data_IF_981333828995
#
_entry.id   IF_981333828995
#
_cell.length_a   1.000
_cell.length_b   1.000
_cell.length_c   1.000
_cell.angle_alpha   90.00
_cell.angle_beta   90.00
_cell.angle_gamma   90.00
#
_symmetry.space_group_name_H-M   'P 1'
#
loop_
_entity.id
_entity.type
_entity.pdbx_description
1 polymer ?
#
# COMPACT_ATOMS: atom_id res chain seq x y z
N UNK A 1 -15.55 27.07 -19.96
CA UNK A 1 -14.12 26.71 -20.72
C UNK A 1 -13.56 25.48 -20.00
N UNK A 2 -13.78 24.57 -21.30
CA UNK A 2 -12.97 23.47 -20.73
C UNK A 2 -11.66 23.62 -21.37
N UNK A 3 -10.34 23.47 -20.34
CA UNK A 3 -8.93 23.60 -20.63
C UNK A 3 -8.59 22.05 -20.76
N UNK A 4 -8.69 21.41 -21.74
CA UNK A 4 -7.77 20.24 -22.21
C UNK A 4 -6.55 20.25 -20.83
N UNK A 5 -6.36 19.60 -20.64
CA UNK A 5 -5.08 18.96 -19.50
C UNK A 5 -4.28 18.61 -20.92
N UNK A 6 -3.58 19.46 -21.07
CA UNK A 6 -2.73 18.56 -22.39
C UNK A 6 -1.36 17.75 -21.34
N UNK A 7 -1.46 16.33 -21.64
CA UNK A 7 -1.08 15.75 -21.34
C UNK A 7 0.47 16.13 -21.54
N UNK A 8 1.48 16.17 -20.73
CA UNK A 8 2.87 16.28 -21.01
C UNK A 8 3.47 14.87 -21.29
N UNK A 9 3.26 14.35 -22.61
CA UNK A 9 3.89 13.27 -22.95
C UNK A 9 5.37 12.60 -22.31
N UNK A 10 5.07 12.11 -21.10
CA UNK A 10 6.65 11.49 -20.67
C UNK A 10 6.98 10.57 -21.45
N UNK A 11 8.09 11.20 -22.42
CA UNK A 11 8.71 10.50 -23.27
C UNK A 11 9.10 8.80 -22.74
N UNK A 12 8.75 8.01 -23.24
CA UNK A 12 8.93 6.69 -23.24
C UNK A 12 10.28 6.44 -22.87
N UNK A 13 11.30 6.46 -22.08
CA UNK A 13 12.37 6.18 -21.78
C UNK A 13 12.45 4.64 -22.18
N UNK A 14 13.20 4.65 -23.08
CA UNK A 14 13.78 2.98 -23.61
C UNK A 14 14.52 2.59 -22.58
N UNK A 15 14.05 1.29 -21.78
CA UNK A 15 14.73 0.41 -21.47
C UNK A 15 16.14 0.01 -22.01
N UNK A 16 17.46 0.79 -20.88
CA UNK A 16 18.01 0.06 -21.27
C UNK A 16 18.21 -1.13 -20.90
N UNK A 17 18.77 -1.82 -21.25
CA UNK A 17 18.70 -3.70 -20.98
C UNK A 17 20.17 -3.58 -19.89
N UNK A 18 19.27 -4.04 -18.18
CA UNK A 18 19.75 -4.25 -17.10
C UNK A 18 21.53 -4.21 -16.82
N UNK A 19 21.52 -2.68 -16.70
CA UNK A 19 22.70 -2.30 -16.64
C UNK A 19 23.46 -2.34 -15.26
N UNK A 20 23.76 -3.19 -14.45
CA UNK A 20 24.94 -2.88 -13.64
C UNK A 20 25.77 -1.58 -13.41
N UNK A 21 25.55 -0.86 -12.39
CA UNK A 21 26.61 0.56 -12.94
C UNK A 21 26.83 0.75 -11.24
N UNK A 22 27.71 2.07 -11.21
CA UNK A 22 27.94 2.83 -9.96
C UNK A 22 27.17 4.04 -10.12
N UNK A 23 26.67 4.41 -9.12
CA UNK A 23 26.03 5.42 -8.66
C UNK A 23 27.01 6.63 -7.90
N UNK A 24 26.31 7.50 -7.69
CA UNK A 24 26.58 9.04 -7.22
C UNK A 24 25.72 9.43 -6.38
N UNK A 25 25.28 9.76 -4.79
CA UNK A 25 24.48 10.81 -5.20
C UNK A 25 25.29 11.86 -3.76
N UNK A 26 25.35 13.16 -4.30
CA UNK A 26 26.22 14.19 -3.65
C UNK A 26 25.59 15.44 -3.88
N UNK A 27 26.08 16.19 -2.84
CA UNK A 27 25.12 17.52 -3.07
C UNK A 27 25.23 18.45 -1.84
N UNK A 28 24.52 19.51 -1.69
CA UNK A 28 24.32 20.78 -0.89
C UNK A 28 23.18 20.67 0.26
N UNK A 29 23.19 20.44 2.05
CA UNK A 29 22.49 20.98 2.14
C UNK A 29 22.24 21.83 3.25
N UNK A 30 22.25 23.05 3.09
CA UNK A 30 22.31 23.91 4.14
C UNK A 30 21.72 24.00 5.00
N UNK A 31 21.88 24.29 6.47
CA UNK A 31 21.70 24.14 7.58
C UNK A 31 21.40 22.97 8.27
N UNK A 32 22.31 21.96 7.38
CA UNK A 32 22.59 20.60 7.83
C UNK A 32 24.02 20.44 8.56
N UNK A 33 25.19 21.49 8.71
CA UNK A 33 26.05 20.79 9.48
C UNK A 33 26.51 19.93 10.51
N UNK A 34 27.39 19.03 10.49
CA UNK A 34 27.37 17.92 11.65
C UNK A 34 26.21 16.91 11.84
N UNK A 35 25.42 17.42 11.12
CA UNK A 35 23.95 15.96 10.67
C UNK A 35 24.38 14.95 9.86
N UNK A 36 24.08 13.59 10.42
CA UNK A 36 23.72 12.36 9.35
C UNK A 36 23.33 12.68 8.45
N UNK A 37 23.64 12.21 7.17
CA UNK A 37 22.89 11.79 6.60
C UNK A 37 22.76 10.19 6.19
N UNK A 38 21.31 9.90 5.82
CA UNK A 38 21.53 8.25 5.57
C UNK A 38 20.60 8.24 4.09
N UNK A 39 21.23 7.42 3.08
CA UNK A 39 20.35 6.48 1.78
C UNK A 39 20.13 5.25 2.64
N UNK A 40 18.49 5.02 1.95
CA UNK A 40 17.92 3.78 2.45
C UNK A 40 17.05 3.37 1.53
N UNK A 41 17.54 2.19 0.73
CA UNK A 41 16.58 1.53 -0.54
C UNK A 41 16.17 0.22 -0.15
N UNK A 42 15.15 -0.36 -0.59
CA UNK A 42 14.47 -1.61 -0.47
C UNK A 42 13.27 -1.17 1.07
N UNK A 43 12.52 -2.45 1.40
CA UNK A 43 11.50 -2.08 2.31
C UNK A 43 11.93 -1.90 4.00
N UNK A 44 13.33 -1.69 3.99
CA UNK A 44 14.06 -1.93 5.49
C UNK A 44 15.70 -1.27 5.46
N UNK A 45 15.69 -1.18 4.13
CA UNK A 45 17.18 -1.00 3.58
C UNK A 45 18.27 -2.25 3.60
N UNK A 46 17.30 -3.18 2.82
CA UNK A 46 17.83 -4.48 2.26
C UNK A 46 18.69 -4.39 1.69
N UNK A 47 18.31 -3.30 0.65
CA UNK A 47 19.33 -3.30 -0.79
C UNK A 47 20.37 -2.05 -0.09
N UNK A 48 19.85 -1.06 0.09
CA UNK A 48 20.95 -0.17 0.73
C UNK A 48 21.02 0.15 1.88
N UNK A 49 21.11 0.30 2.85
CA UNK A 49 21.29 1.06 4.24
C UNK A 49 22.90 1.69 4.61
N UNK A 50 22.93 2.74 3.80
CA UNK A 50 24.60 3.66 4.25
C UNK A 50 24.25 4.94 4.86
N UNK A 51 25.61 5.51 5.22
CA UNK A 51 25.41 7.06 5.98
C UNK A 51 26.38 7.54 6.30
N UNK A 52 26.29 9.10 6.17
CA UNK A 52 27.58 9.69 6.42
C UNK A 52 26.82 11.12 6.91
N UNK A 53 27.99 11.60 6.93
CA UNK A 53 28.26 13.44 8.00
C UNK A 53 28.09 13.83 6.86
N UNK A 54 26.98 14.84 7.14
CA UNK A 54 26.82 16.55 6.09
C UNK A 54 28.63 17.47 6.80
N UNK A 55 29.16 17.69 6.02
CA UNK A 55 30.53 18.45 6.44
C UNK A 55 30.58 19.47 5.34
N UNK A 56 30.77 20.86 5.86
CA UNK A 56 30.59 22.09 4.91
C UNK A 56 29.84 21.90 4.18
N UNK A 57 28.27 21.54 4.63
CA UNK A 57 26.84 21.58 4.02
C UNK A 57 26.87 20.44 3.07
N UNK A 58 28.17 20.00 2.50
CA UNK A 58 28.27 18.67 1.62
C UNK A 58 28.08 17.20 2.48
N UNK A 59 27.64 16.56 1.51
CA UNK A 59 27.38 14.80 1.42
C UNK A 59 27.84 14.26 0.20
N UNK A 60 27.92 13.13 0.45
CA UNK A 60 28.33 11.91 -0.99
C UNK A 60 28.29 10.43 -0.69
N UNK A 61 27.25 10.07 -1.05
CA UNK A 61 27.19 8.51 -1.03
C UNK A 61 27.43 7.68 -2.49
N UNK A 62 28.37 6.70 -2.64
CA UNK A 62 28.90 5.99 -3.47
C UNK A 62 28.78 4.75 -3.50
N UNK A 63 28.09 4.30 -4.76
CA UNK A 63 27.82 2.18 -4.73
C UNK A 63 27.78 2.04 -5.68
N UNK A 64 27.37 0.34 -5.71
CA UNK A 64 27.25 -0.23 -6.84
C UNK A 64 25.71 -1.02 -7.03
N UNK A 65 25.06 -0.64 -8.00
CA UNK A 65 23.60 -1.31 -7.87
C UNK A 65 23.62 -2.21 -9.33
N UNK A 66 23.43 -3.39 -8.74
CA UNK A 66 22.94 -4.70 -9.98
C UNK A 66 21.35 -4.66 -10.56
N UNK A 67 21.22 -3.63 -10.28
CA UNK A 67 19.78 -3.33 -10.95
C UNK A 67 19.52 -1.88 -11.86
N UNK A 68 18.85 -1.58 -12.46
CA UNK A 68 18.67 -0.30 -13.39
C UNK A 68 18.20 0.71 -12.35
N UNK A 69 17.23 0.13 -11.44
CA UNK A 69 16.21 1.33 -10.72
C UNK A 69 16.57 0.62 -9.53
N UNK A 70 16.44 1.68 -8.39
CA UNK A 70 15.35 0.89 -7.13
C UNK A 70 15.35 2.51 -6.54
N UNK A 71 13.93 2.68 -5.98
CA UNK A 71 13.42 3.53 -5.23
C UNK A 71 13.98 3.79 -3.63
N UNK A 72 14.65 5.12 -3.45
CA UNK A 72 15.51 5.12 -2.12
C UNK A 72 14.83 6.40 -1.78
N UNK A 73 15.62 6.60 -0.46
CA UNK A 73 15.10 7.62 0.18
C UNK A 73 16.62 8.20 1.06
N UNK A 74 16.34 9.72 1.01
CA UNK A 74 17.93 10.08 1.44
C UNK A 74 17.01 11.07 2.59
N UNK A 75 17.44 10.97 3.56
CA UNK A 75 17.18 11.38 5.03
C UNK A 75 18.06 11.98 5.95
N UNK A 76 18.15 13.03 6.31
CA UNK A 76 18.83 13.58 7.19
C UNK A 76 17.98 14.33 8.33
N UNK A 77 18.46 13.54 9.93
CA UNK A 77 18.67 13.84 11.20
C UNK A 77 19.44 12.93 11.87
N UNK A 78 18.70 12.97 13.29
CA UNK A 78 19.48 11.78 13.86
C UNK A 78 18.83 10.61 13.81
N UNK A 79 18.17 9.73 12.99
CA UNK A 79 17.63 8.67 12.80
C UNK A 79 17.27 8.51 11.67
N UNK A 80 17.28 6.86 11.11
CA UNK A 80 16.59 7.20 9.82
C UNK A 80 15.02 6.71 9.76
N UNK A 81 14.38 7.13 10.85
CA UNK A 81 12.84 7.34 11.08
C UNK A 81 12.49 8.69 11.20
N UNK A 82 13.22 9.73 11.04
CA UNK A 82 13.14 10.89 11.05
C UNK A 82 12.50 11.79 10.14
N UNK A 83 11.14 11.90 9.88
CA UNK A 83 10.47 12.19 8.15
C UNK A 83 10.78 13.85 8.20
N UNK A 84 11.42 14.28 9.40
CA UNK A 84 11.65 16.22 9.02
C UNK A 84 12.09 16.37 7.68
N UNK A 85 13.40 15.23 7.80
CA UNK A 85 14.08 15.82 5.99
C UNK A 85 14.17 14.49 5.42
N UNK A 86 13.22 14.56 4.93
CA UNK A 86 12.95 13.10 4.10
C UNK A 86 12.56 13.23 2.90
N UNK A 87 13.26 12.78 1.38
CA UNK A 87 13.20 12.94 0.01
C UNK A 87 13.41 11.71 -0.24
N UNK A 88 12.09 11.59 -1.34
CA UNK A 88 12.75 10.26 -2.66
C UNK A 88 13.16 10.08 -3.72
N UNK A 89 13.75 9.71 -4.08
CA UNK A 89 14.57 9.68 -5.17
C UNK A 89 15.05 8.24 -5.86
N UNK A 90 15.02 8.52 -7.20
CA UNK A 90 14.31 7.33 -8.58
C UNK A 90 16.69 6.89 -8.27
N UNK A 91 16.82 6.05 -7.82
CA UNK A 91 18.21 5.34 -8.14
C UNK A 91 18.50 4.71 -8.88
N UNK A 92 19.12 5.24 -10.00
CA UNK A 92 19.68 4.43 -11.00
C UNK A 92 21.18 4.45 -11.15
N UNK A 93 22.26 3.75 -12.08
CA UNK A 93 23.34 3.97 -12.08
C UNK A 93 23.63 5.29 -12.92
N UNK A 94 24.12 5.79 -11.93
CA UNK A 94 24.36 7.69 -12.44
C UNK A 94 24.94 8.36 -11.58
N UNK A 95 25.29 9.69 -11.89
CA UNK A 95 25.09 10.77 -10.76
C UNK A 95 24.13 11.44 -10.47
N UNK A 96 23.23 11.85 -9.44
CA UNK A 96 22.17 12.61 -8.78
C UNK A 96 23.10 13.37 -7.97
N UNK A 97 22.97 14.97 -8.05
CA UNK A 97 22.96 16.41 -7.75
C UNK A 97 21.57 16.38 -6.55
N UNK A 98 21.87 16.78 -5.53
CA UNK A 98 21.01 16.83 -4.25
C UNK A 98 21.43 18.32 -4.14
N UNK A 99 20.11 19.27 -3.89
CA UNK A 99 20.23 20.87 -3.19
C UNK A 99 19.03 21.11 -2.30
N UNK A 100 19.01 20.65 -1.34
CA UNK A 100 18.27 21.18 -0.16
C UNK A 100 18.63 22.06 0.81
N UNK A 101 17.65 22.36 1.62
CA UNK A 101 17.47 23.02 3.08
C UNK A 101 17.02 22.63 4.27
N UNK A 102 17.79 22.21 5.08
CA UNK A 102 17.09 21.38 6.36
C UNK A 102 16.01 21.93 6.90
N UNK A 103 16.20 23.25 7.08
CA UNK A 103 14.94 24.12 7.71
C UNK A 103 14.02 24.80 6.79
N UNK A 104 14.06 24.13 5.40
CA UNK A 104 12.90 24.33 4.72
C UNK A 104 12.80 23.08 3.54
N UNK A 105 12.44 21.96 4.28
CA UNK A 105 12.86 20.51 3.26
C UNK A 105 11.73 20.65 2.31
N UNK A 106 11.02 21.42 1.90
CA UNK A 106 10.09 21.63 0.30
C UNK A 106 10.88 22.23 -0.47
N UNK A 107 12.38 22.51 0.00
CA UNK A 107 12.96 23.70 -0.87
C UNK A 107 13.98 22.26 -1.38
N UNK A 108 13.68 21.47 -1.78
CA UNK A 108 15.01 20.39 -2.54
C UNK A 108 14.20 19.77 -4.00
N UNK A 109 15.65 19.65 -4.35
CA UNK A 109 15.77 19.59 -5.71
C UNK A 109 17.05 18.17 -6.22
N UNK A 110 16.29 17.74 -6.77
CA UNK A 110 17.15 16.49 -7.36
C UNK A 110 17.75 16.13 -8.44
N UNK A 111 18.45 16.30 -9.07
CA UNK A 111 19.14 16.42 -10.87
C UNK A 111 20.10 15.34 -11.25
N UNK A 112 20.04 14.85 -12.67
CA UNK A 112 20.97 13.96 -13.05
C UNK A 112 20.65 12.70 -13.54
N UNK A 113 19.70 12.65 -13.14
CA UNK A 113 19.14 10.90 -13.74
C UNK A 113 17.69 11.04 -14.79
N UNK A 114 17.38 9.64 -15.33
CA UNK A 114 15.88 10.12 -16.38
C UNK A 114 15.09 9.34 -15.53
N UNK A 115 14.77 8.67 -14.87
CA UNK A 115 13.94 7.98 -13.76
C UNK A 115 13.99 9.21 -12.70
N UNK A 116 14.62 9.89 -12.24
CA UNK A 116 14.76 10.80 -11.06
C UNK A 116 13.66 12.32 -11.99
N UNK A 117 14.10 12.58 -13.43
CA UNK A 117 13.32 13.55 -14.43
C UNK A 117 11.83 12.73 -14.10
N UNK A 118 11.59 11.51 -14.51
CA UNK A 118 9.98 10.81 -14.62
C UNK A 118 9.71 11.26 -12.64
N UNK A 119 10.14 11.05 -12.26
CA UNK A 119 9.87 10.89 -10.70
C UNK A 119 9.30 11.96 -10.79
N UNK A 120 9.98 13.57 -11.22
CA UNK A 120 9.96 14.42 -10.41
C UNK A 120 8.72 15.19 -11.54
N UNK A 121 8.89 14.82 -12.91
CA UNK A 121 7.15 15.35 -13.68
C UNK A 121 5.58 14.27 -13.29
N UNK A 122 5.97 13.07 -12.65
CA UNK A 122 4.98 12.27 -12.02
C UNK A 122 4.47 12.97 -10.59
N UNK A 123 5.54 13.51 -9.67
CA UNK A 123 5.14 14.12 -8.23
C UNK A 123 4.28 15.55 -8.97
N UNK A 124 4.92 16.31 -9.72
CA UNK A 124 4.25 17.33 -10.75
C UNK A 124 2.58 17.35 -10.93
N UNK A 125 2.65 16.14 -11.72
CA UNK A 125 1.28 15.80 -11.94
C UNK A 125 0.51 15.73 -11.36
N UNK A 126 0.91 14.98 -10.22
CA UNK A 126 0.16 14.49 -9.09
C UNK A 126 -0.31 15.48 -7.85
N UNK A 127 0.50 16.49 -7.94
CA UNK A 127 0.40 18.20 -7.10
C UNK A 127 -1.05 17.98 -7.33
N UNK A 128 -1.66 18.42 -8.44
CA UNK A 128 -2.50 19.06 -9.23
C UNK A 128 -4.29 18.70 -8.41
N UNK A 129 -4.01 16.62 -7.90
CA UNK A 129 -4.92 16.65 -7.09
C UNK A 129 -4.46 16.35 -5.44
N UNK A 130 -2.99 16.28 -4.92
CA UNK A 130 -2.62 16.03 -3.64
C UNK A 130 -2.85 16.88 -2.92
N UNK A 131 -2.73 18.29 -3.70
CA UNK A 131 -2.47 19.87 -3.11
C UNK A 131 -3.53 19.86 -2.70
N UNK A 132 -4.91 20.00 -3.56
CA UNK A 132 -5.94 20.67 -2.89
C UNK A 132 -6.62 19.85 -2.10
N UNK A 133 -6.59 18.36 -2.32
CA UNK A 133 -6.44 17.24 -1.36
C UNK A 133 -6.25 17.36 -0.41
N UNK A 134 -5.12 17.54 0.24
CA UNK A 134 -4.31 18.08 1.45
C UNK A 134 -4.84 19.35 2.33
N UNK A 135 -5.58 20.30 1.58
CA UNK A 135 -5.80 21.50 2.10
C UNK A 135 -7.25 21.22 2.44
N UNK A 136 -8.06 20.25 1.96
CA UNK A 136 -9.59 20.37 2.11
C UNK A 136 -9.53 19.15 3.35
N UNK A 137 -8.27 18.41 3.39
CA UNK A 137 -8.43 17.30 4.62
C UNK A 137 -8.01 18.06 5.99
N UNK A 138 -7.11 18.84 5.64
CA UNK A 138 -6.79 19.75 6.74
C UNK A 138 -8.50 20.70 7.57
N UNK A 139 -8.96 21.14 6.51
CA UNK A 139 -10.35 21.66 7.01
C UNK A 139 -11.40 20.86 7.75
N UNK A 140 -11.31 19.76 7.15
CA UNK A 140 -12.02 18.21 7.89
C UNK A 140 -11.69 18.32 9.11
N UNK A 141 -10.25 18.39 9.43
CA UNK A 141 -10.00 18.06 10.66
C UNK A 141 -10.49 19.02 11.65
N UNK A 142 -10.40 20.04 11.43
CA UNK A 142 -10.67 21.21 12.06
C UNK A 142 -12.47 21.64 12.13
N UNK A 143 -12.81 20.74 11.31
CA UNK A 143 -14.88 21.51 11.01
C UNK A 143 -15.37 20.51 12.20
N UNK A 144 -16.41 20.55 12.87
CA UNK A 144 -17.59 19.71 12.97
C UNK A 144 -18.43 19.45 11.63
N UNK A 145 -18.76 20.64 10.22
CA UNK A 145 -19.28 20.41 8.98
C UNK A 145 -19.11 19.63 7.75
N UNK A 146 -18.33 18.26 8.32
CA UNK A 146 -17.53 17.67 7.64
C UNK A 146 -17.93 17.11 5.99
N UNK A 147 -19.56 17.27 6.17
CA UNK A 147 -19.85 16.71 4.90
C UNK A 147 -19.86 17.45 3.12
N UNK A 148 -19.83 18.95 3.85
CA UNK A 148 -19.91 19.40 2.53
C UNK A 148 -18.32 19.28 1.97
N UNK A 149 -17.51 19.58 2.80
CA UNK A 149 -15.91 19.50 2.56
C UNK A 149 -15.52 18.06 2.32
N UNK A 150 -16.23 16.89 2.50
CA UNK A 150 -16.01 15.59 1.96
C UNK A 150 -16.55 15.76 0.39
N UNK A 151 -17.51 16.38 0.11
CA UNK A 151 -18.63 16.45 -0.97
C UNK A 151 -17.29 17.07 -2.24
N UNK A 152 -16.35 17.84 -1.56
CA UNK A 152 -15.51 19.04 -2.48
C UNK A 152 -14.21 18.12 -2.25
N UNK A 153 -13.98 16.81 -2.27
CA UNK A 153 -12.39 16.24 -2.33
C UNK A 153 -12.95 15.10 -3.08
N UNK A 154 -14.62 14.87 -3.16
CA UNK A 154 -15.01 14.09 -4.44
C UNK A 154 -14.20 14.14 -5.66
N UNK A 155 -14.26 15.35 -6.61
CA UNK A 155 -14.01 15.57 -8.03
C UNK A 155 -12.42 15.31 -8.04
N UNK A 156 -11.51 15.39 -6.88
CA UNK A 156 -10.04 15.41 -7.28
C UNK A 156 -9.77 13.75 -6.55
N UNK A 157 -10.59 12.85 -5.87
CA UNK A 157 -10.20 11.58 -5.38
C UNK A 157 -10.47 11.43 -6.83
N UNK A 158 -11.71 11.31 -7.18
CA UNK A 158 -11.68 10.88 -8.80
C UNK A 158 -11.04 10.65 -9.80
N UNK A 159 -10.31 12.07 -9.78
CA UNK A 159 -9.16 12.55 -10.79
C UNK A 159 -7.72 11.82 -10.66
N UNK A 160 -7.50 11.76 -9.25
CA UNK A 160 -6.19 10.95 -8.73
C UNK A 160 -7.06 9.46 -8.93
N UNK A 161 -7.91 8.72 -8.65
CA UNK A 161 -7.87 7.40 -8.91
C UNK A 161 -7.79 7.33 -10.17
N UNK A 162 -8.06 8.02 -11.62
CA UNK A 162 -8.20 8.20 -12.73
C UNK A 162 -6.76 8.29 -13.51
N UNK A 163 -6.21 8.95 -13.03
CA UNK A 163 -4.26 9.09 -12.58
C UNK A 163 -3.98 8.06 -13.17
N UNK A 164 -3.86 7.44 -11.24
CA UNK A 164 -3.41 5.76 -11.20
C UNK A 164 -3.68 4.99 -11.92
N UNK A 165 -5.10 4.68 -12.50
CA UNK A 165 -5.23 3.42 -13.47
C UNK A 165 -4.65 3.83 -15.01
N UNK A 166 -4.80 4.97 -15.04
CA UNK A 166 -4.26 5.14 -16.60
C UNK A 166 -2.61 5.33 -16.70
N UNK A 167 -1.92 5.76 -15.08
CA UNK A 167 -0.55 5.21 -15.53
C UNK A 167 0.06 4.02 -16.34
N UNK A 168 -0.28 3.02 -15.32
CA UNK A 168 0.32 1.92 -15.53
C UNK A 168 -0.31 0.63 -16.45
N UNK A 169 -1.92 1.70 -17.38
CA UNK A 169 -1.96 1.31 -18.19
C UNK A 169 -1.07 1.54 -19.38
N UNK A 170 -0.62 2.94 -19.46
CA UNK A 170 -0.19 3.77 -20.70
C UNK A 170 1.11 3.34 -20.76
N UNK A 171 1.68 3.43 -19.24
CA UNK A 171 3.33 3.36 -19.25
C UNK A 171 3.50 2.01 -18.88
N UNK A 172 3.59 1.15 -20.01
CA UNK A 172 4.05 0.07 -19.05
C UNK A 172 5.12 -0.62 -19.12
N UNK A 173 6.43 0.34 -19.27
CA UNK A 173 7.49 0.13 -19.55
C UNK A 173 7.84 1.20 -18.64
N UNK A 174 7.77 2.06 -17.51
CA UNK A 174 7.83 2.93 -16.26
C UNK A 174 8.19 1.83 -15.43
N UNK A 175 9.59 2.28 -14.57
CA UNK A 175 9.42 1.29 -13.45
C UNK A 175 8.24 1.59 -12.30
N UNK A 176 7.89 2.76 -12.43
CA UNK A 176 6.94 3.43 -11.61
C UNK A 176 5.75 3.01 -12.07
N UNK A 177 5.61 1.77 -12.95
CA UNK A 177 4.01 1.36 -13.14
C UNK A 177 3.19 0.67 -12.15
N UNK A 178 4.65 0.02 -11.48
CA UNK A 178 4.15 -0.62 -10.75
C UNK A 178 3.71 -0.41 -9.68
N UNK A 179 4.13 0.94 -8.93
CA UNK A 179 3.85 2.05 -7.91
C UNK A 179 2.39 1.73 -7.89
N UNK A 180 2.06 2.49 -8.83
CA UNK A 180 0.46 2.34 -8.88
C UNK A 180 -0.48 1.17 -9.61
N UNK A 181 0.05 0.26 -9.94
CA UNK A 181 -0.74 -0.82 -10.28
C UNK A 181 -1.03 -1.03 -8.60
N UNK A 182 -0.03 -1.31 -7.68
CA UNK A 182 -0.07 -1.50 -5.99
C UNK A 182 -0.98 -0.83 -5.51
N UNK A 183 -1.21 0.72 -5.85
CA UNK A 183 -2.02 1.53 -5.13
C UNK A 183 -3.83 1.06 -5.44
N UNK A 184 -4.00 0.34 -7.02
CA UNK A 184 -5.28 0.04 -7.43
C UNK A 184 -5.75 -1.75 -6.83
N UNK A 185 -4.34 -2.69 -6.33
CA UNK A 185 -4.35 -3.31 -6.65
C UNK A 185 -5.36 -4.61 -5.65
N UNK A 186 -5.48 -3.83 -4.71
CA UNK A 186 -6.43 -3.90 -3.22
C UNK A 186 -7.88 -4.22 -3.52
N UNK A 187 -8.39 -3.62 -4.89
CA UNK A 187 -10.09 -4.13 -5.58
C UNK A 187 -9.94 -4.34 -7.01
N UNK A 188 -8.83 -4.85 -7.35
CA UNK A 188 -8.79 -5.69 -8.30
C UNK A 188 -9.47 -7.28 -7.95
N UNK A 189 -10.35 -7.76 -9.07
CA UNK A 189 -10.51 -9.18 -9.06
C UNK A 189 -9.00 -9.94 -9.70
N UNK A 190 -8.41 -10.99 -9.48
CA UNK A 190 -7.88 -11.98 -9.87
C UNK A 190 -7.05 -11.49 -11.46
N UNK A 191 -8.34 -11.83 -12.50
CA UNK A 191 -8.13 -11.89 -14.10
C UNK A 191 -7.45 -10.15 -13.89
N UNK A 192 -8.20 -9.38 -13.19
CA UNK A 192 -7.79 -7.87 -13.67
C UNK A 192 -6.47 -7.73 -13.81
N UNK A 193 -5.68 -7.64 -12.45
CA UNK A 193 -4.61 -7.48 -11.72
C UNK A 193 -3.51 -8.29 -12.31
N UNK A 194 -3.75 -10.04 -12.71
CA UNK A 194 -2.92 -10.76 -13.78
C UNK A 194 -2.90 -9.61 -15.35
N UNK A 195 -4.26 -9.26 -15.51
CA UNK A 195 -4.30 -8.73 -17.07
C UNK A 195 -3.51 -7.42 -17.23
N UNK A 196 -3.69 -6.78 -16.52
CA UNK A 196 -2.58 -5.51 -15.81
C UNK A 196 -1.19 -5.37 -15.70
N UNK A 197 -0.88 -6.88 -14.68
CA UNK A 197 1.09 -6.85 -14.44
C UNK A 197 0.80 -7.60 -15.65
N UNK A 198 0.60 -8.58 -16.45
CA UNK A 198 1.14 -9.34 -17.87
C UNK A 198 1.18 -8.09 -18.79
N UNK A 199 0.37 -7.01 -18.89
CA UNK A 199 0.87 -5.91 -20.00
C UNK A 199 2.26 -4.83 -19.71
N UNK A 200 2.81 -5.20 -18.50
CA UNK A 200 3.79 -4.37 -18.13
C UNK A 200 4.83 -5.09 -18.87
N UNK A 201 6.19 -4.46 -19.40
CA UNK A 201 7.30 -4.88 -19.75
C UNK A 201 8.23 -5.65 -18.72
N UNK A 202 8.48 -6.86 -19.18
CA UNK A 202 9.37 -8.11 -18.47
C UNK A 202 10.64 -7.01 -17.00
N UNK A 203 10.97 -6.11 -17.72
CA UNK A 203 12.03 -5.58 -16.48
C UNK A 203 11.41 -4.37 -15.43
N UNK A 204 10.25 -4.11 -15.92
CA UNK A 204 9.58 -3.55 -15.03
C UNK A 204 8.82 -4.29 -14.12
N UNK A 205 8.42 -5.69 -14.70
CA UNK A 205 7.61 -6.80 -13.63
C UNK A 205 9.09 -6.94 -12.71
N UNK A 206 10.25 -7.23 -13.00
CA UNK A 206 11.44 -7.25 -12.46
C UNK A 206 12.30 -6.73 -11.31
N UNK A 207 11.83 -5.14 -11.56
CA UNK A 207 12.49 -4.55 -10.59
C UNK A 207 12.27 -2.97 -10.74
N UNK A 208 10.45 -2.99 -10.85
CA UNK A 208 10.10 -1.85 -10.63
C UNK A 208 9.37 -2.17 -8.77
N UNK A 209 9.23 -0.83 -8.56
CA UNK A 209 9.24 -0.35 -7.45
C UNK A 209 8.65 -1.24 -6.08
N UNK A 210 7.50 -1.75 -6.57
CA UNK A 210 5.78 -2.37 -5.81
C UNK A 210 6.12 -4.14 -6.48
N UNK A 211 7.32 -4.61 -7.38
CA UNK A 211 6.71 -5.53 -8.00
C UNK A 211 6.52 -6.78 -7.44
N UNK A 212 6.91 -6.97 -6.16
CA UNK A 212 7.57 -8.11 -5.10
C UNK A 212 6.23 -8.22 -4.58
N UNK A 213 5.34 -7.37 -4.05
CA UNK A 213 3.98 -6.81 -3.19
C UNK A 213 2.86 -7.40 -4.38
N UNK A 214 2.84 -6.90 -5.93
CA UNK A 214 2.09 -7.42 -6.53
C UNK A 214 1.86 -8.84 -7.10
N UNK A 215 3.38 -9.93 -6.82
CA UNK A 215 3.43 -10.77 -7.25
C UNK A 215 2.99 -11.67 -5.99
N UNK A 216 3.20 -11.48 -5.06
CA UNK A 216 2.77 -12.26 -3.58
C UNK A 216 1.32 -12.00 -3.78
N UNK A 217 0.68 -10.75 -4.05
CA UNK A 217 -0.80 -10.61 -4.36
C UNK A 217 -1.54 -11.27 -4.86
N UNK A 218 -0.68 -11.30 -6.44
CA UNK A 218 -1.21 -12.49 -7.71
C UNK A 218 -1.43 -14.31 -7.01
N UNK A 219 -0.15 -14.38 -6.21
CA UNK A 219 -0.33 -15.96 -5.69
C UNK A 219 -1.55 -15.72 -4.97
N UNK A 220 -1.49 -15.09 -4.19
CA UNK A 220 -2.83 -15.13 -2.94
C UNK A 220 -4.25 -15.16 -3.78
N UNK A 221 -4.18 -14.33 -4.57
CA UNK A 221 -5.51 -14.10 -5.31
C UNK A 221 -6.13 -15.58 -5.91
N UNK A 222 -4.77 -15.93 -6.65
CA UNK A 222 -4.79 -17.07 -7.41
C UNK A 222 -5.42 -18.24 -6.95
N UNK A 223 -5.47 -18.18 -5.85
CA UNK A 223 -5.46 -19.07 -4.22
C UNK A 223 -7.33 -19.58 -4.31
N UNK A 224 -7.73 -17.54 -4.23
CA UNK A 224 -8.73 -17.54 -3.88
C UNK A 224 -10.06 -16.86 -4.78
N UNK A 225 -9.80 -17.13 -6.35
CA UNK A 225 -10.29 -16.69 -6.98
C UNK A 225 -11.90 -17.36 -7.68
N UNK A 226 -12.73 -16.77 -8.15
CA UNK A 226 -14.17 -17.56 -8.26
C UNK A 226 -13.72 -19.01 -8.96
N UNK A 227 -14.60 -20.14 -8.34
CA UNK A 227 -14.89 -20.86 -9.08
C UNK A 227 -12.96 -22.33 -8.51
N UNK A 228 -12.72 -21.49 -7.88
CA UNK A 228 -11.38 -22.06 -6.36
C UNK A 228 -11.72 -22.45 -5.94
N UNK A 229 -11.38 -24.19 -5.18
CA UNK A 229 -11.89 -24.57 -3.76
C UNK A 229 -11.33 -23.66 -2.97
N UNK A 230 -12.05 -23.17 -2.01
CA UNK A 230 -11.81 -22.59 -0.95
C UNK A 230 -10.98 -22.95 0.09
N UNK A 231 -9.66 -22.42 0.11
CA UNK A 231 -8.80 -22.34 1.34
C UNK A 231 -9.49 -23.30 2.60
N UNK A 232 -9.16 -24.37 3.30
CA UNK A 232 -9.76 -24.81 4.46
C UNK A 232 -8.64 -24.63 5.23
N UNK A 233 -9.44 -24.11 6.47
CA UNK A 233 -8.65 -24.17 8.35
C UNK A 233 -9.44 -24.41 8.88
N UNK A 234 -9.01 -24.46 10.02
CA UNK A 234 -9.53 -25.10 11.09
C UNK A 234 -9.23 -24.15 12.58
N UNK A 235 -10.14 -23.52 13.68
CA UNK A 235 -9.77 -22.87 14.26
C UNK A 235 -10.40 -23.56 15.82
N UNK A 236 -10.86 -22.88 16.47
CA UNK A 236 -11.48 -22.89 17.76
C UNK A 236 -13.35 -21.45 17.45
N UNK A 237 -14.32 -22.29 17.61
CA UNK A 237 -15.46 -21.15 17.31
C UNK A 237 -15.30 -20.26 18.73
N UNK A 238 -16.30 -19.44 19.16
CA UNK A 238 -16.77 -18.77 19.90
C UNK A 238 -17.18 -19.51 21.57
N UNK A 239 -17.31 -20.45 21.25
CA UNK A 239 -17.68 -21.60 22.55
C UNK A 239 -16.26 -22.44 22.97
N UNK A 240 -15.46 -22.44 22.40
CA UNK A 240 -13.97 -23.45 22.24
C UNK A 240 -14.00 -24.39 21.76
N UNK A 241 -15.13 -24.62 20.94
CA UNK A 241 -14.84 -26.10 20.32
C UNK A 241 -14.43 -25.85 18.74
N UNK A 242 -13.77 -27.13 18.23
CA UNK A 242 -12.90 -27.44 17.54
C UNK A 242 -14.18 -26.72 15.65
N UNK A 243 -13.69 -26.07 14.99
CA UNK A 243 -14.26 -25.64 13.82
C UNK A 243 -13.19 -25.78 13.02
N UNK A 244 -14.09 -26.62 11.60
CA UNK A 244 -13.33 -26.34 10.18
C UNK A 244 -13.89 -26.15 8.84
N UNK A 245 -13.66 -25.30 8.14
CA UNK A 245 -14.83 -24.89 7.30
C UNK A 245 -15.18 -25.96 6.27
N UNK A 246 -14.02 -26.88 6.15
CA UNK A 246 -14.98 -27.98 5.49
C UNK A 246 -15.72 -29.09 5.65
N UNK A 247 -15.95 -28.83 7.13
CA UNK A 247 -17.09 -29.43 8.01
C UNK A 247 -18.40 -29.12 7.13
N UNK A 248 -18.66 -27.82 6.86
CA UNK A 248 -19.67 -27.03 6.02
C UNK A 248 -19.63 -27.94 4.52
N UNK A 249 -19.28 -28.79 4.27
CA UNK A 249 -19.50 -29.06 3.01
C UNK A 249 -20.74 -30.07 2.60
N UNK A 250 -21.53 -28.93 1.37
CA UNK A 250 -22.47 -29.44 1.27
C UNK A 250 -23.20 -28.26 1.35
N UNK A 251 -23.23 -27.23 2.38
CA UNK A 251 -23.93 -26.14 2.48
C UNK A 251 -23.49 -24.66 1.37
N UNK A 252 -24.53 -23.95 1.19
CA UNK A 252 -23.60 -22.61 0.93
C UNK A 252 -23.18 -22.33 1.89
N UNK A 253 -22.00 -21.71 1.86
CA UNK A 253 -21.47 -20.60 2.93
C UNK A 253 -21.14 -19.39 2.38
N UNK A 254 -21.95 -18.31 3.50
CA UNK A 254 -21.03 -16.76 3.07
C UNK A 254 -19.82 -16.71 4.63
N UNK A 255 -18.86 -16.41 3.66
CA UNK A 255 -17.73 -15.64 5.13
C UNK A 255 -17.51 -14.45 4.93
N UNK A 256 -17.63 -14.02 6.04
CA UNK A 256 -17.50 -12.69 6.43
C UNK A 256 -16.10 -12.10 7.37
N UNK A 257 -15.80 -11.72 7.22
CA UNK A 257 -14.50 -10.77 7.41
C UNK A 257 -14.47 -9.33 8.25
N UNK A 258 -15.10 -9.79 9.75
CA UNK A 258 -15.50 -8.26 9.92
C UNK A 258 -14.50 -8.53 11.33
N UNK A 259 -14.75 -7.01 12.80
CA UNK A 259 -14.45 -6.91 13.70
C UNK A 259 -15.47 -6.62 14.61
N UNK A 260 -15.88 -6.55 16.09
CA UNK A 260 -16.52 -5.39 17.22
C UNK A 260 -16.27 -4.19 16.73
N UNK A 261 -15.40 -3.55 16.38
CA UNK A 261 -14.86 -2.07 16.17
C UNK A 261 -15.21 -1.88 14.78
N UNK A 262 -15.39 -2.76 13.87
CA UNK A 262 -15.61 -2.36 12.72
C UNK A 262 -17.11 -1.52 12.23
N UNK A 263 -17.12 -0.96 12.11
CA UNK A 263 -18.65 0.24 11.82
C UNK A 263 -19.24 0.12 11.43
N UNK A 264 -18.83 -0.48 9.46
CA UNK A 264 -19.34 -0.39 8.35
C UNK A 264 -19.87 -2.01 8.50
N UNK A 265 -18.94 -3.01 9.13
CA UNK A 265 -19.39 -4.64 9.26
C UNK A 265 -20.13 -4.51 9.80
N UNK A 266 -20.60 -3.96 11.20
CA UNK A 266 -21.60 -3.77 11.77
C UNK A 266 -23.16 -3.50 11.38
N UNK A 267 -22.43 -2.29 10.50
CA UNK A 267 -24.15 -1.39 9.63
C UNK A 267 -24.45 -2.65 8.20
N UNK A 268 -23.96 -3.99 8.12
CA UNK A 268 -24.08 -4.77 7.65
C UNK A 268 -25.17 -6.31 8.07
N UNK A 269 -24.56 -5.95 8.91
CA UNK A 269 -25.14 -7.18 10.47
C UNK A 269 -26.60 -7.44 9.98
N UNK A 270 -27.45 -6.51 9.98
CA UNK A 270 -28.72 -6.78 9.98
C UNK A 270 -29.54 -7.13 8.40
N UNK A 271 -28.37 -7.03 7.35
CA UNK A 271 -28.80 -7.46 5.96
C UNK A 271 -27.95 -9.34 5.96
N UNK A 272 -27.02 -9.60 6.72
CA UNK A 272 -26.83 -10.25 6.53
C UNK A 272 -27.79 -11.84 7.58
N UNK A 273 -28.35 -11.32 8.67
CA UNK A 273 -29.53 -12.06 9.21
C UNK A 273 -31.07 -11.90 7.91
N UNK A 274 -31.16 -11.36 7.67
CA UNK A 274 -32.51 -11.11 6.15
C UNK A 274 -31.62 -12.38 5.40
N UNK A 275 -30.73 -12.49 5.00
CA UNK A 275 -30.14 -13.29 4.04
C UNK A 275 -30.19 -15.16 4.77
N UNK A 276 -29.60 -14.95 5.71
CA UNK A 276 -29.91 -15.89 6.94
C UNK A 276 -31.71 -16.28 7.09
N UNK A 277 -32.28 -15.81 7.82
CA UNK A 277 -33.73 -15.70 7.49
C UNK A 277 -34.40 -16.04 6.68
N UNK A 278 -33.85 -15.90 5.43
CA UNK A 278 -34.48 -16.20 3.90
C UNK A 278 -34.04 -17.63 3.57
N UNK A 279 -32.30 -17.84 3.78
CA UNK A 279 -32.00 -19.07 2.66
C UNK A 279 -31.47 -20.50 3.37
N UNK A 280 -31.12 -19.77 5.39
CA UNK A 280 -30.68 -21.26 6.07
C UNK A 280 -31.48 -22.46 5.78
N UNK A 281 -32.97 -22.67 6.08
CA UNK A 281 -33.80 -23.36 5.55
C UNK A 281 -33.26 -24.27 4.13
N UNK A 282 -32.59 -23.17 3.61
CA UNK A 282 -32.26 -24.03 2.23
C UNK A 282 -30.84 -24.70 2.41
N UNK A 283 -30.02 -24.43 3.34
CA UNK A 283 -29.00 -25.05 3.61
C UNK A 283 -27.89 -23.64 3.12
N UNK A 284 -27.94 -22.46 3.49
CA UNK A 284 -26.91 -21.47 3.80
C UNK A 284 -26.58 -21.43 5.30
N UNK A 285 -25.26 -21.34 5.39
CA UNK A 285 -24.72 -20.89 6.77
C UNK A 285 -23.79 -19.87 6.36
N UNK A 286 -23.53 -19.00 7.85
CA UNK A 286 -22.50 -18.32 7.63
C UNK A 286 -21.54 -17.95 8.89
N UNK A 287 -20.36 -17.68 8.36
CA UNK A 287 -19.07 -17.72 9.18
C UNK A 287 -18.35 -16.92 9.27
N UNK A 288 -18.29 -16.06 10.51
CA UNK A 288 -17.97 -14.56 10.62
C UNK A 288 -16.39 -15.28 11.05
N UNK A 289 -15.47 -15.06 10.11
CA UNK A 289 -14.22 -14.89 11.08
C UNK A 289 -14.06 -13.07 11.55
N UNK A 290 -13.47 -13.27 12.70
CA UNK A 290 -13.31 -11.61 13.37
C UNK A 290 -11.68 -11.66 13.88
N UNK A 291 -11.14 -10.37 13.71
CA UNK A 291 -10.11 -9.37 13.41
C UNK A 291 -9.98 -9.12 15.34
N UNK A 292 -10.79 -9.74 15.94
CA UNK A 292 -10.70 -9.52 17.67
C UNK A 292 -9.94 -10.46 18.61
N UNK A 293 -8.71 -10.53 18.22
CA UNK A 293 -8.03 -12.13 18.63
C UNK A 293 -7.21 -10.82 19.96
N UNK A 294 -6.98 -10.06 20.20
CA UNK A 294 -6.62 -8.67 20.94
C UNK A 294 -7.92 -8.93 22.40
N UNK A 295 -9.13 -8.56 21.96
CA UNK A 295 -10.10 -8.10 22.76
C UNK A 295 -11.80 -9.49 22.36
N UNK A 296 -11.28 -10.61 22.64
CA UNK A 296 -12.13 -11.63 22.93
C UNK A 296 -13.22 -11.33 23.37
N UNK A 297 -13.68 -10.64 24.70
CA UNK A 297 -14.78 -9.84 24.97
C UNK A 297 -15.65 -9.08 24.52
N UNK A 298 -15.17 -7.99 23.89
CA UNK A 298 -15.56 -7.17 22.63
C UNK A 298 -16.33 -7.80 21.69
N UNK A 299 -15.49 -8.70 21.20
CA UNK A 299 -16.00 -9.63 20.26
C UNK A 299 -17.39 -10.28 20.75
N UNK A 300 -17.69 -11.30 21.73
CA UNK A 300 -18.74 -11.80 22.31
C UNK A 300 -19.59 -10.68 22.44
N UNK A 301 -19.28 -10.03 23.21
CA UNK A 301 -20.66 -8.59 22.94
C UNK A 301 -21.08 -8.23 21.84
N UNK A 302 -20.16 -7.86 20.81
CA UNK A 302 -20.76 -7.76 19.49
C UNK A 302 -21.93 -8.72 18.56
N UNK A 303 -21.16 -9.71 18.67
CA UNK A 303 -22.32 -11.27 18.42
C UNK A 303 -23.61 -10.97 19.08
N UNK A 304 -23.44 -10.77 20.34
CA UNK A 304 -25.18 -10.88 20.84
C UNK A 304 -25.60 -9.51 20.59
N UNK A 305 -25.08 -8.66 20.66
CA UNK A 305 -25.61 -7.03 20.47
C UNK A 305 -25.99 -7.29 19.03
N UNK A 306 -25.40 -7.32 17.39
CA UNK A 306 -26.13 -7.55 16.30
C UNK A 306 -26.89 -8.82 16.25
N UNK A 307 -27.06 -9.53 17.25
CA UNK A 307 -27.77 -10.73 17.36
C UNK A 307 -27.49 -11.93 16.60
N UNK A 308 -25.80 -11.72 16.16
CA UNK A 308 -25.75 -12.82 14.90
C UNK A 308 -25.63 -14.14 15.56
N UNK A 309 -26.70 -15.10 16.35
CA UNK A 309 -27.09 -16.12 17.04
C UNK A 309 -28.01 -16.99 16.45
N UNK A 310 -28.06 -18.32 16.60
CA UNK A 310 -28.73 -19.58 15.80
C UNK A 310 -27.85 -20.42 15.62
N UNK A 311 -28.34 -21.48 14.81
CA UNK A 311 -27.99 -22.92 14.26
C UNK A 311 -27.84 -22.16 12.93
N UNK A 312 -25.61 -22.80 12.20
CA UNK A 312 -25.68 -22.05 11.04
C UNK A 312 -24.56 -20.68 11.07
N UNK A 313 -24.94 -20.36 12.64
CA UNK A 313 -23.77 -19.07 12.69
C UNK A 313 -22.90 -19.72 13.17
N UNK A 314 -21.51 -19.37 12.60
CA UNK A 314 -20.22 -20.26 13.10
C UNK A 314 -19.24 -18.56 12.96
N UNK A 315 -19.09 -18.75 14.33
CA UNK A 315 -18.58 -17.39 14.63
C UNK A 315 -16.79 -17.58 15.21
N UNK A 316 -15.74 -17.69 14.53
CA UNK A 316 -13.88 -17.85 14.97
C UNK A 316 -13.31 -16.49 15.23
N UNK A 317 -12.40 -16.61 15.51
CA UNK A 317 -11.14 -15.33 15.65
C UNK A 317 -10.41 -15.57 14.08
N UNK A 318 -9.56 -14.83 13.76
CA UNK A 318 -8.47 -14.71 12.99
C UNK A 318 -7.58 -15.78 13.44
N UNK A 319 -7.03 -15.94 14.83
CA UNK A 319 -6.16 -16.52 15.26
C UNK A 319 -4.58 -15.89 15.33
N UNK A 320 -4.96 -14.63 15.03
CA UNK A 320 -3.18 -13.88 15.08
C UNK A 320 -2.85 -13.72 16.42
N UNK A 321 -1.99 -14.25 16.48
CA UNK A 321 -0.83 -14.06 17.58
C UNK A 321 -0.16 -12.41 17.45
N UNK A 322 -0.68 -11.58 18.01
CA UNK A 322 0.46 -10.26 18.15
C UNK A 322 1.18 -10.20 19.06
N UNK A 323 2.62 -10.23 19.34
CA UNK A 323 3.67 -9.92 20.06
C UNK A 323 3.64 -8.29 20.05
N UNK A 324 3.15 -7.27 20.58
CA UNK A 324 2.90 -5.82 20.91
C UNK A 324 4.64 -5.39 21.31
N UNK A 325 5.38 -6.04 21.88
CA UNK A 325 6.94 -5.89 22.08
C UNK A 325 7.84 -5.51 20.55
N UNK A 326 7.54 -6.34 19.97
CA UNK A 326 8.27 -6.40 18.82
C UNK A 326 7.58 -5.92 17.59
N UNK A 327 6.63 -4.91 17.72
CA UNK A 327 6.10 -3.88 16.82
C UNK A 327 5.38 -5.09 15.60
N UNK A 328 5.26 -4.44 14.14
CA UNK A 328 4.87 -5.40 13.58
C UNK A 328 5.65 -6.31 13.13
N UNK A 329 7.08 -6.62 13.42
CA UNK A 329 7.55 -8.30 13.51
C UNK A 329 7.39 -9.06 14.22
N UNK A 330 6.29 -8.86 15.14
CA UNK A 330 6.06 -9.60 16.33
C UNK A 330 4.22 -10.04 15.68
N UNK A 331 3.93 -9.45 14.58
CA UNK A 331 2.97 -10.24 13.96
C UNK A 331 2.85 -12.19 13.62
N UNK A 332 2.59 -12.70 14.23
CA UNK A 332 2.50 -14.13 13.58
C UNK A 332 1.29 -14.75 12.62
N UNK A 333 1.75 -14.47 11.41
CA UNK A 333 0.69 -15.12 10.17
C UNK A 333 1.00 -16.44 10.14
N UNK A 334 1.43 -17.38 11.33
CA UNK A 334 1.46 -18.99 10.45
C UNK A 334 0.02 -19.30 10.59
N UNK A 335 -0.47 -18.80 10.55
CA UNK A 335 -1.92 -19.23 10.58
C UNK A 335 -2.83 -18.86 9.17
N UNK A 336 -2.40 -18.06 8.26
CA UNK A 336 -2.88 -17.54 7.33
C UNK A 336 -2.80 -18.67 5.98
#
# INVERSE_FOLDING_TARGET
KNRAITMLIVSAVALTTGAQGNYTVSGKIENAEGKKAYLIAGNRGEIINDSTMVTNGQFTFKGTLDRPFVAARLIVGPAIYDNKCMWEMALEPTVLNVVADYNNPEACSISGGKLQEELDAIDSEMEVFLKPLGKLNEEVRKTANRDSLISLMEPYQKQYAEYIRNFYREHTNSYFATRFLNMDMSRMPYDNLKAAWDALDPQVQKYGDFADDIRKELEVLAKVRPGSPAPDFTTTDINGKPFTLSSLRGKVVILDFWASWCGPCRKSNPHMRELYDKYHSRGLDLVYVSDDDSKPEAWRKAVEQDKLVGEGYHHVLRGLKWDRSKGMEGMDHTND
#
